data_IF_898081255662
#
_entry.id   IF_898081255662
#
_cell.length_a   1.000
_cell.length_b   1.000
_cell.length_c   1.000
_cell.angle_alpha   90.00
_cell.angle_beta   90.00
_cell.angle_gamma   90.00
#
_symmetry.space_group_name_H-M   'P 1'
#
loop_
_entity.id
_entity.type
_entity.pdbx_description
1 polymer ?
#
# COMPACT_ATOMS: atom_id res chain seq x y z
N UNK A 1 11.96 16.10 -11.78
CA UNK A 1 12.46 14.90 -10.62
C UNK A 1 11.64 14.14 -11.38
N UNK A 2 11.84 12.93 -11.82
CA UNK A 2 11.07 12.02 -11.54
C UNK A 2 10.41 10.87 -10.14
N UNK A 3 9.38 11.26 -9.64
CA UNK A 3 8.69 10.96 -8.67
C UNK A 3 7.38 10.32 -8.70
N UNK A 4 6.99 9.50 -7.97
CA UNK A 4 5.58 8.98 -7.92
C UNK A 4 4.56 10.02 -7.83
N UNK A 5 4.59 11.39 -7.47
CA UNK A 5 3.75 12.05 -8.10
C UNK A 5 3.86 12.96 -9.14
N UNK A 6 4.88 11.92 -10.59
CA UNK A 6 4.87 12.79 -11.76
C UNK A 6 4.10 11.61 -12.69
N UNK A 7 3.35 12.27 -13.46
CA UNK A 7 2.43 10.68 -13.98
C UNK A 7 3.44 9.93 -15.03
N UNK A 8 3.15 8.80 -15.00
CA UNK A 8 3.94 7.73 -15.91
C UNK A 8 3.87 8.16 -17.42
N UNK A 9 4.96 8.48 -18.29
CA UNK A 9 4.45 8.37 -19.10
C UNK A 9 4.18 7.32 -19.79
N UNK A 10 2.93 7.86 -21.08
CA UNK A 10 2.07 7.31 -21.82
C UNK A 10 2.70 5.93 -22.81
N UNK A 11 3.95 6.88 -23.58
CA UNK A 11 4.55 6.36 -24.54
C UNK A 11 5.84 5.13 -23.95
N UNK A 12 6.14 5.20 -22.61
CA UNK A 12 7.10 4.22 -21.81
C UNK A 12 6.85 2.84 -22.30
N UNK A 13 7.59 2.19 -22.84
CA UNK A 13 7.35 0.92 -22.97
C UNK A 13 7.50 0.31 -21.33
N UNK A 14 6.60 -0.72 -21.41
CA UNK A 14 6.09 -1.42 -19.67
C UNK A 14 5.56 -3.05 -20.24
N UNK A 15 6.26 -3.59 -19.50
CA UNK A 15 5.72 -5.36 -19.74
C UNK A 15 4.33 -5.56 -19.84
N UNK A 16 3.15 -4.16 -19.10
CA UNK A 16 1.89 -5.08 -19.56
C UNK A 16 1.67 -4.99 -21.35
N UNK A 17 2.18 -3.80 -21.69
CA UNK A 17 1.68 -3.05 -23.00
C UNK A 17 2.47 -4.44 -23.60
N UNK A 18 3.52 -4.95 -23.70
CA UNK A 18 3.98 -6.17 -24.29
C UNK A 18 2.80 -7.27 -24.03
N UNK A 19 2.52 -7.83 -23.03
CA UNK A 19 2.13 -8.81 -22.90
C UNK A 19 0.42 -8.59 -23.26
N UNK A 20 0.36 -7.44 -22.95
CA UNK A 20 -1.69 -7.06 -24.31
C UNK A 20 -0.83 -7.09 -25.58
N UNK A 21 0.08 -6.86 -26.19
CA UNK A 21 0.24 -7.45 -27.59
C UNK A 21 0.62 -8.65 -27.79
N UNK A 22 1.44 -9.39 -27.29
CA UNK A 22 1.13 -10.51 -27.36
C UNK A 22 0.03 -11.45 -27.30
N UNK A 23 -1.32 -10.81 -27.03
CA UNK A 23 -2.64 -11.33 -27.18
C UNK A 23 -2.91 -11.19 -25.49
N UNK A 24 -2.33 -11.39 -24.64
CA UNK A 24 -2.66 -11.69 -23.51
C UNK A 24 -4.08 -10.72 -22.83
N UNK A 25 -5.30 -10.79 -21.99
CA UNK A 25 -5.78 -9.74 -21.32
C UNK A 25 -5.31 -9.62 -20.07
N UNK A 26 -5.60 -7.94 -19.88
CA UNK A 26 -4.93 -7.44 -18.62
C UNK A 26 -5.72 -6.63 -18.22
N UNK A 27 -5.20 -6.40 -16.49
CA UNK A 27 -6.19 -5.80 -15.26
C UNK A 27 -5.20 -5.16 -14.67
N UNK A 28 -5.81 -4.28 -14.18
CA UNK A 28 -5.23 -4.01 -13.41
C UNK A 28 -5.71 -3.80 -11.98
N UNK A 29 -5.90 -3.37 -10.66
CA UNK A 29 -6.93 -2.96 -9.66
C UNK A 29 -6.00 -3.35 -8.79
N UNK A 30 -6.57 -2.06 -8.49
CA UNK A 30 -5.51 -1.10 -6.91
C UNK A 30 -5.16 -0.17 -7.23
N UNK A 31 -4.45 0.47 -6.12
CA UNK A 31 -3.57 1.61 -6.01
C UNK A 31 -2.69 1.28 -6.89
N UNK A 32 -1.97 2.77 -8.06
CA UNK A 32 -1.45 2.60 -9.04
C UNK A 32 -0.55 3.84 -8.68
N UNK A 33 -0.06 4.86 -7.75
CA UNK A 33 0.20 5.77 -7.49
C UNK A 33 1.45 6.32 -8.25
N UNK A 34 1.42 6.26 -9.40
CA UNK A 34 2.14 7.51 -10.63
C UNK A 34 1.23 8.36 -10.73
N UNK A 35 1.38 9.77 -10.69
CA UNK A 35 0.88 11.11 -10.62
C UNK A 35 -0.10 11.08 -9.56
N UNK A 36 -0.58 12.17 -8.95
CA UNK A 36 -1.59 11.92 -7.01
C UNK A 36 -2.98 12.66 -7.64
N UNK A 37 -3.11 13.30 -9.21
CA UNK A 37 -4.09 14.02 -9.41
C UNK A 37 -5.00 12.99 -10.19
N UNK A 38 -4.11 12.01 -10.93
CA UNK A 38 -4.78 11.38 -12.16
C UNK A 38 -4.75 9.74 -12.08
N UNK A 39 -6.24 9.13 -11.76
CA UNK A 39 -6.21 7.84 -11.93
C UNK A 39 -6.63 6.86 -13.22
N UNK A 40 -6.62 7.54 -14.43
CA UNK A 40 -7.41 7.52 -15.75
C UNK A 40 -6.19 6.41 -16.18
N UNK A 41 -7.14 5.54 -16.91
CA UNK A 41 -6.69 3.74 -17.32
C UNK A 41 -4.94 4.22 -18.01
N UNK A 42 -4.48 3.55 -17.76
CA UNK A 42 -3.02 3.31 -18.64
C UNK A 42 -2.78 2.43 -19.53
N UNK A 43 -2.24 2.98 -20.72
CA UNK A 43 -1.57 1.71 -21.49
C UNK A 43 -1.83 0.41 -21.20
N UNK A 44 -1.53 -0.79 -22.02
CA UNK A 44 -1.57 -1.77 -21.35
C UNK A 44 -2.25 -2.51 -20.37
N UNK A 45 -3.72 -2.12 -20.44
CA UNK A 45 -4.62 -2.80 -19.25
C UNK A 45 -5.72 -2.71 -20.09
N UNK A 46 -6.53 -3.40 -20.37
CA UNK A 46 -7.61 -4.16 -20.83
C UNK A 46 -9.17 -3.81 -20.03
N UNK A 47 -8.64 -3.89 -18.39
CA UNK A 47 -9.44 -3.49 -17.26
C UNK A 47 -8.57 -2.80 -16.26
N UNK A 48 -9.33 -1.78 -16.18
CA UNK A 48 -8.59 -0.85 -14.98
C UNK A 48 -9.50 -0.08 -13.89
N UNK A 49 -8.95 -0.77 -12.96
CA UNK A 49 -9.83 0.03 -11.09
C UNK A 49 -8.69 0.38 -10.42
N UNK A 50 -8.72 1.76 -10.44
CA UNK A 50 -7.70 2.52 -9.71
C UNK A 50 -8.50 3.51 -8.71
N UNK A 51 -7.42 4.37 -7.97
CA UNK A 51 -8.24 5.57 -7.27
C UNK A 51 -7.15 6.59 -7.45
N UNK A 52 -7.43 8.13 -7.29
CA UNK A 52 -6.18 9.10 -6.87
C UNK A 52 -5.90 9.22 -6.15
N UNK A 53 -4.39 9.52 -6.11
CA UNK A 53 -3.60 9.61 -4.60
C UNK A 53 -3.28 7.90 -3.94
N UNK A 54 -3.20 8.64 -2.59
CA UNK A 54 -3.16 7.47 -1.62
C UNK A 54 -4.44 6.85 -1.95
N UNK A 55 -5.49 7.28 -1.50
CA UNK A 55 -6.93 6.65 -1.77
C UNK A 55 -7.14 6.11 0.44
N UNK A 56 -8.33 5.89 0.72
CA UNK A 56 -8.43 5.61 1.88
C UNK A 56 -9.02 4.27 2.49
N UNK A 57 -8.47 3.53 3.27
CA UNK A 57 -8.80 2.30 4.03
C UNK A 57 -10.32 2.05 3.71
N UNK A 58 -11.13 2.73 4.04
CA UNK A 58 -12.40 2.31 3.82
C UNK A 58 -13.00 3.53 2.72
N UNK A 59 -14.46 2.65 2.29
CA UNK A 59 -15.08 3.61 1.34
C UNK A 59 -14.64 4.40 0.29
N UNK A 60 -13.22 3.75 -0.90
CA UNK A 60 -12.40 4.17 -1.44
C UNK A 60 -13.36 4.36 -2.64
N UNK A 61 -13.42 5.69 -3.20
CA UNK A 61 -13.61 5.89 -4.69
C UNK A 61 -12.68 5.69 -5.58
N UNK A 62 -13.24 4.22 -6.80
CA UNK A 62 -12.62 3.94 -7.94
C UNK A 62 -13.00 4.70 -8.75
N UNK A 63 -11.78 4.53 -9.63
CA UNK A 63 -12.07 5.08 -11.51
C UNK A 63 -12.60 3.39 -11.72
N UNK A 64 -13.36 2.54 -12.28
CA UNK A 64 -13.52 1.49 -12.80
C UNK A 64 -13.60 1.85 -14.36
N UNK A 65 -13.01 1.53 -15.02
CA UNK A 65 -13.08 1.87 -16.52
C UNK A 65 -13.46 3.01 -17.02
N UNK A 66 -13.38 4.23 -16.22
CA UNK A 66 -13.86 5.53 -16.43
C UNK A 66 -14.82 5.86 -15.50
N UNK A 67 -15.40 5.20 -15.33
CA UNK A 67 -16.51 5.34 -14.17
C UNK A 67 -15.88 5.22 -12.63
N UNK A 68 -16.66 6.16 -12.07
CA UNK A 68 -16.36 6.73 -10.56
C UNK A 68 -17.30 5.75 -9.71
N UNK A 69 -17.00 4.75 -8.78
CA UNK A 69 -18.05 4.06 -7.68
C UNK A 69 -17.27 4.14 -6.60
N UNK A 70 -17.77 4.58 -5.63
CA UNK A 70 -17.21 4.30 -4.29
C UNK A 70 -17.87 2.68 -3.75
N UNK A 71 -16.57 2.12 -3.11
CA UNK A 71 -16.67 0.73 -2.62
C UNK A 71 -16.96 0.37 -1.66
N UNK A 72 -17.81 0.58 -0.79
CA UNK A 72 -17.97 0.30 -0.07
C UNK A 72 -17.26 -0.87 1.20
N UNK A 73 -16.72 -0.61 2.66
CA UNK A 73 -15.76 -1.47 3.31
C UNK A 73 -14.62 -1.26 3.50
N UNK A 74 -13.97 -2.07 3.51
CA UNK A 74 -12.07 -2.20 4.13
C UNK A 74 -11.08 -2.25 2.56
N UNK A 75 -10.14 -1.73 2.07
CA UNK A 75 -10.17 -1.42 0.68
C UNK A 75 -9.57 -2.57 0.41
N UNK A 76 -8.37 -3.54 1.17
CA UNK A 76 -8.06 -4.53 1.17
C UNK A 76 -9.09 -5.52 0.66
N UNK A 77 -9.99 -5.52 0.90
CA UNK A 77 -11.46 -6.94 1.07
C UNK A 77 -11.99 -6.10 -1.02
N UNK A 78 -12.13 -4.96 -0.61
CA UNK A 78 -12.33 -4.38 -1.77
C UNK A 78 -11.76 -4.37 -3.21
N UNK A 79 -10.65 -4.27 -3.05
CA UNK A 79 -9.61 -4.87 -3.86
C UNK A 79 -9.59 -6.03 -4.02
N UNK A 80 -9.35 -6.98 -3.48
CA UNK A 80 -9.86 -8.58 -3.82
C UNK A 80 -10.55 -9.15 -3.96
N UNK A 81 -11.75 -8.29 -3.89
CA UNK A 81 -13.23 -8.63 -4.52
C UNK A 81 -13.16 -8.67 -5.98
N UNK A 82 -12.73 -7.48 -6.34
CA UNK A 82 -12.36 -7.12 -7.62
C UNK A 82 -11.94 -8.22 -8.84
N UNK A 83 -10.79 -8.50 -7.67
CA UNK A 83 -10.06 -8.99 -8.09
C UNK A 83 -10.59 -10.61 -8.45
N UNK A 84 -10.84 -11.45 -7.35
CA UNK A 84 -11.52 -12.32 -7.50
C UNK A 84 -12.67 -13.13 -8.55
N UNK A 85 -13.47 -11.24 -8.77
CA UNK A 85 -14.87 -11.58 -9.70
C UNK A 85 -14.02 -11.10 -11.20
N UNK A 86 -12.96 -10.58 -11.09
CA UNK A 86 -12.14 -10.57 -12.65
C UNK A 86 -11.88 -12.22 -12.66
N UNK A 87 -11.10 -12.92 -11.90
CA UNK A 87 -10.40 -13.73 -12.40
C UNK A 87 -11.47 -15.00 -12.57
N UNK A 88 -12.77 -15.15 -11.84
CA UNK A 88 -14.01 -15.94 -12.14
C UNK A 88 -14.79 -16.18 -13.51
N UNK A 89 -14.31 -14.63 -14.35
CA UNK A 89 -14.92 -14.92 -15.71
C UNK A 89 -13.83 -16.08 -16.52
N UNK A 90 -14.63 -16.82 -17.44
CA UNK A 90 -14.72 -17.85 -18.24
C UNK A 90 -13.97 -17.08 -19.28
N UNK A 91 -12.33 -17.69 -19.51
CA UNK A 91 -11.41 -17.02 -20.66
C UNK A 91 -11.06 -18.07 -21.92
N UNK A 92 -10.62 -17.52 -22.63
CA UNK A 92 -9.82 -18.40 -23.72
C UNK A 92 -8.22 -18.18 -23.73
N UNK A 93 -8.21 -16.59 -23.67
CA UNK A 93 -6.82 -16.13 -23.66
C UNK A 93 -6.22 -16.40 -22.11
N UNK A 94 -4.49 -16.49 -22.43
CA UNK A 94 -3.46 -16.24 -21.10
C UNK A 94 -4.12 -14.64 -20.44
N UNK A 95 -3.47 -14.22 -19.36
CA UNK A 95 -4.07 -13.24 -18.26
C UNK A 95 -2.73 -12.77 -17.88
N UNK A 96 -3.11 -11.67 -17.43
CA UNK A 96 -2.31 -10.50 -16.65
C UNK A 96 -3.12 -9.88 -15.69
N UNK A 97 -3.14 -10.41 -14.52
CA UNK A 97 -3.61 -9.82 -13.26
C UNK A 97 -2.81 -8.62 -12.33
N UNK A 98 -2.52 -7.88 -12.48
CA UNK A 98 -2.14 -6.62 -11.17
C UNK A 98 -2.99 -6.70 -10.10
N UNK A 99 -2.45 -6.65 -8.99
CA UNK A 99 -3.37 -6.26 -7.58
C UNK A 99 -2.73 -5.67 -6.58
N UNK A 100 -2.88 -4.51 -6.86
CA UNK A 100 -2.02 -3.29 -6.07
C UNK A 100 -2.86 -3.24 -4.85
N UNK A 101 -2.34 -3.85 -3.66
CA UNK A 101 -3.46 -3.18 -2.60
C UNK A 101 -2.36 -1.81 -1.71
N UNK A 102 -3.47 -1.22 -1.21
CA UNK A 102 -3.03 -0.08 -0.32
C UNK A 102 -2.15 -0.49 1.04
N UNK A 103 -2.39 -1.24 1.36
CA UNK A 103 -2.04 -1.52 2.46
C UNK A 103 -0.61 -1.95 2.55
N UNK A 104 0.29 -1.77 3.79
CA UNK A 104 0.23 -1.48 4.57
C UNK A 104 0.96 0.00 4.53
N UNK A 105 0.35 1.08 3.42
CA UNK A 105 0.89 2.12 4.15
C UNK A 105 -0.09 3.31 4.73
N UNK A 106 0.39 4.69 5.37
CA UNK A 106 0.01 5.24 5.85
C UNK A 106 -1.41 5.70 5.63
N UNK A 107 -2.40 5.81 6.59
CA UNK A 107 -2.40 5.90 7.96
C UNK A 107 -2.66 4.72 8.70
N UNK A 108 -2.01 3.78 8.15
CA UNK A 108 -1.73 2.16 8.87
C UNK A 108 -3.33 1.76 9.77
N UNK A 109 -4.09 1.78 8.79
CA UNK A 109 -5.62 1.69 9.69
C UNK A 109 -5.61 -0.13 9.59
N UNK A 110 -5.76 -0.19 10.30
CA UNK A 110 -5.98 -1.95 10.55
C UNK A 110 -7.64 -2.08 10.20
N UNK A 111 -7.77 -3.60 9.93
CA UNK A 111 -9.29 -3.35 9.87
C UNK A 111 -9.79 -4.45 11.21
N UNK A 112 -10.94 -4.18 11.43
CA UNK A 112 -11.65 -3.61 13.57
C UNK A 112 -11.43 -5.48 13.47
N UNK A 113 -11.23 -6.38 13.18
CA UNK A 113 -11.05 -7.99 13.86
C UNK A 113 -9.32 -7.56 13.90
N UNK A 114 -8.64 -7.14 13.40
CA UNK A 114 -7.24 -7.50 13.46
C UNK A 114 -6.63 -6.11 14.28
N UNK A 115 -7.92 -5.02 15.04
CA UNK A 115 -7.10 -4.02 15.56
C UNK A 115 -6.54 -4.15 17.09
N UNK A 116 -6.45 -5.10 17.58
CA UNK A 116 -5.38 -5.89 18.57
C UNK A 116 -4.75 -6.89 18.64
N UNK A 117 -4.35 -7.79 17.44
CA UNK A 117 -4.13 -8.70 17.40
C UNK A 117 -2.20 -9.16 18.14
N UNK A 118 -1.63 -7.60 18.52
CA UNK A 118 -0.25 -8.15 18.98
C UNK A 118 -0.35 -6.63 20.05
N UNK A 119 -1.26 -6.48 21.28
CA UNK A 119 -2.02 -5.85 21.64
C UNK A 119 -0.91 -6.30 22.95
N UNK A 120 -0.70 -7.37 23.40
CA UNK A 120 -0.10 -8.75 24.56
C UNK A 120 1.54 -8.60 23.80
N UNK A 121 1.56 -8.06 22.67
CA UNK A 121 3.42 -8.49 22.32
C UNK A 121 3.95 -7.47 22.66
N UNK A 122 5.14 -7.00 23.41
CA UNK A 122 5.69 -6.25 23.73
C UNK A 122 6.73 -6.06 22.37
N UNK A 123 6.72 -4.86 22.11
CA UNK A 123 7.83 -3.97 20.80
C UNK A 123 9.01 -3.05 21.46
N UNK A 124 10.11 -3.28 21.06
CA UNK A 124 11.20 -2.51 21.29
C UNK A 124 11.75 -1.85 20.89
N UNK A 125 12.43 -0.89 20.88
CA UNK A 125 13.26 -0.48 19.76
C UNK A 125 14.26 -1.53 19.14
N UNK A 126 14.16 -1.86 17.50
CA UNK A 126 15.27 -2.60 17.14
C UNK A 126 16.98 -2.19 18.06
N UNK A 127 17.48 -3.82 18.09
CA UNK A 127 18.47 -3.35 19.01
C UNK A 127 19.85 -2.69 17.92
N UNK A 128 19.76 -2.53 16.87
CA UNK A 128 20.69 -1.67 15.90
C UNK A 128 20.21 -0.23 15.90
N UNK A 129 19.17 0.07 16.70
CA UNK A 129 18.59 1.51 16.21
C UNK A 129 19.77 2.59 16.79
N UNK A 130 20.05 2.50 17.74
CA UNK A 130 21.47 3.19 18.44
C UNK A 130 22.86 2.25 18.00
N UNK A 131 23.19 1.42 17.36
CA UNK A 131 24.60 1.45 16.73
C UNK A 131 24.71 2.21 16.03
N UNK A 132 25.37 3.79 16.12
CA UNK A 132 25.55 4.50 15.49
C UNK A 132 27.45 4.64 15.08
N UNK A 133 28.02 4.34 15.81
CA UNK A 133 29.60 4.29 15.92
C UNK A 133 29.92 3.68 14.42
N UNK A 134 30.76 4.59 13.96
CA UNK A 134 31.52 4.58 12.56
C UNK A 134 30.23 4.64 10.92
N UNK A 135 29.33 4.71 11.17
CA UNK A 135 28.30 5.46 10.85
C UNK A 135 28.35 6.55 10.12
N UNK A 136 27.90 6.86 8.50
CA UNK A 136 27.88 7.67 7.63
C UNK A 136 27.02 9.45 8.70
N UNK A 137 27.46 10.39 8.41
CA UNK A 137 26.77 11.40 8.70
C UNK A 137 25.85 11.59 9.20
N UNK A 138 25.26 10.75 7.81
CA UNK A 138 23.46 11.21 7.56
C UNK A 138 22.58 10.48 8.08
N UNK A 139 23.17 8.85 8.35
CA UNK A 139 22.73 7.93 9.71
C UNK A 139 22.21 7.99 10.57
N UNK A 140 23.59 9.15 11.33
CA UNK A 140 23.09 9.52 12.66
C UNK A 140 22.26 10.89 12.82
N UNK A 141 22.29 11.76 11.66
CA UNK A 141 21.43 13.09 11.31
C UNK A 141 20.12 12.34 11.26
N UNK A 142 19.72 11.36 10.34
CA UNK A 142 18.24 10.68 10.01
C UNK A 142 17.51 10.53 11.66
N UNK A 143 17.95 10.16 12.35
CA UNK A 143 17.36 10.02 13.66
C UNK A 143 16.03 10.55 14.03
N UNK A 144 15.66 11.73 14.11
CA UNK A 144 15.11 12.89 14.20
C UNK A 144 14.23 13.43 13.48
N UNK A 145 14.72 13.20 12.03
CA UNK A 145 13.80 13.38 10.84
C UNK A 145 12.54 13.13 10.72
N UNK A 146 11.70 13.39 9.57
CA UNK A 146 9.97 12.73 9.35
C UNK A 146 10.34 10.62 9.20
N UNK A 147 11.49 10.48 8.83
CA UNK A 147 11.25 8.92 8.88
C UNK A 147 12.59 8.29 10.02
N UNK A 148 12.64 9.22 10.91
CA UNK A 148 13.63 8.49 11.84
C UNK A 148 12.62 7.83 13.44
N UNK A 149 13.59 7.58 13.81
CA UNK A 149 13.12 6.07 14.80
C UNK A 149 12.27 7.50 16.10
N UNK A 150 12.90 8.94 16.20
CA UNK A 150 12.47 9.68 17.11
C UNK A 150 11.75 10.71 16.22
N UNK A 151 11.26 10.56 15.24
CA UNK A 151 10.30 11.58 14.26
C UNK A 151 9.04 11.53 14.76
N UNK A 152 7.99 11.76 13.64
CA UNK A 152 6.84 11.55 13.73
C UNK A 152 5.84 10.37 13.91
N UNK A 153 7.06 9.17 13.17
CA UNK A 153 6.30 7.78 13.23
C UNK A 153 5.21 8.05 12.08
N UNK A 154 4.63 8.58 11.66
CA UNK A 154 3.56 8.78 10.39
C UNK A 154 2.51 9.12 11.38
N UNK A 155 2.65 10.14 12.14
CA UNK A 155 1.53 10.60 13.29
C UNK A 155 0.99 10.16 14.61
N UNK A 156 1.96 9.28 14.53
CA UNK A 156 1.93 8.04 15.89
C UNK A 156 2.05 8.60 17.17
N UNK A 157 3.65 9.77 17.07
CA UNK A 157 4.43 10.50 17.81
C UNK A 157 3.93 12.28 17.32
N UNK A 158 3.15 13.04 17.94
CA UNK A 158 2.91 14.40 17.66
C UNK A 158 3.72 15.25 17.88
N UNK A 159 4.38 14.91 18.93
CA UNK A 159 5.62 16.07 19.66
C UNK A 159 6.69 15.33 19.15
N UNK A 160 7.42 15.62 18.16
CA UNK A 160 8.77 14.94 17.91
C UNK A 160 10.22 16.15 17.58
N UNK A 161 11.08 15.59 17.78
CA UNK A 161 11.49 14.70 18.24
C UNK A 161 11.21 14.48 19.71
N UNK A 162 11.21 13.00 20.25
CA UNK A 162 11.25 12.75 21.53
C UNK A 162 12.15 11.84 21.71
N UNK A 163 13.10 11.82 22.52
CA UNK A 163 14.64 10.89 23.22
C UNK A 163 13.59 10.29 24.37
N UNK A 164 12.93 10.09 24.82
CA UNK A 164 12.22 10.22 26.06
C UNK A 164 12.51 8.41 26.24
N UNK A 165 12.56 7.84 27.52
CA UNK A 165 12.34 6.28 27.41
C UNK A 165 11.34 5.73 27.24
N UNK A 166 10.03 6.40 27.51
CA UNK A 166 8.41 6.34 27.18
C UNK A 166 8.30 6.69 25.87
N UNK A 167 9.05 7.34 24.91
CA UNK A 167 8.71 6.88 23.44
C UNK A 167 8.72 5.74 22.47
N UNK A 168 9.06 5.12 22.89
CA UNK A 168 8.59 3.73 22.79
C UNK A 168 7.47 2.91 22.64
N UNK A 169 6.23 3.81 23.49
CA UNK A 169 5.21 3.32 23.44
C UNK A 169 4.83 3.83 21.88
N UNK A 170 4.85 4.49 21.07
CA UNK A 170 4.60 5.31 20.40
C UNK A 170 5.24 4.41 19.14
N UNK A 171 6.25 3.85 19.22
CA UNK A 171 6.94 3.16 18.01
C UNK A 171 5.83 1.56 18.40
N UNK A 172 5.91 1.55 19.06
CA UNK A 172 5.03 0.48 19.74
C UNK A 172 3.78 0.00 19.08
N UNK A 173 3.07 0.86 19.21
CA UNK A 173 1.59 1.36 19.03
C UNK A 173 1.86 1.13 16.63
N UNK A 174 2.77 2.68 16.50
CA UNK A 174 3.09 2.12 14.69
C UNK A 174 3.55 1.01 14.48
N UNK A 175 4.08 0.22 14.59
CA UNK A 175 4.28 -1.29 14.21
C UNK A 175 3.28 -2.18 14.55
N UNK A 176 2.87 -1.94 15.76
CA UNK A 176 1.43 -3.24 15.78
C UNK A 176 0.55 -2.68 14.98
N UNK A 177 0.20 -1.71 14.65
CA UNK A 177 -1.00 -1.04 13.50
C UNK A 177 -0.71 -1.39 12.10
N UNK A 178 0.85 -0.92 11.98
CA UNK A 178 1.64 -1.86 10.67
C UNK A 178 1.71 -3.01 10.04
N UNK A 179 1.97 -3.56 10.99
CA UNK A 179 1.83 -4.95 11.19
C UNK A 179 0.55 -5.82 11.38
N UNK A 180 -0.66 -4.96 11.68
CA UNK A 180 -1.64 -5.34 11.79
C UNK A 180 -2.54 -5.35 10.39
N UNK A 181 -2.22 -4.50 9.69
CA UNK A 181 -2.75 -3.93 8.26
C UNK A 181 -2.70 -5.35 7.58
N UNK A 182 -1.31 -5.70 7.33
CA UNK A 182 -0.77 -7.21 6.76
C UNK A 182 -1.48 -8.41 6.97
N UNK A 183 -2.05 -8.60 7.98
CA UNK A 183 -2.85 -9.75 7.84
C UNK A 183 -4.04 -9.55 7.28
N UNK A 184 -4.78 -8.84 6.46
CA UNK A 184 -6.26 -8.59 5.85
C UNK A 184 -5.19 -8.69 4.03
N UNK A 185 -3.82 -8.47 3.82
CA UNK A 185 -3.61 -9.09 2.61
C UNK A 185 -3.21 -10.27 2.92
N UNK A 186 -2.72 -10.93 3.86
CA UNK A 186 -2.80 -12.36 3.92
C UNK A 186 -4.33 -13.48 3.57
N UNK A 187 -4.76 -12.96 4.21
CA UNK A 187 -6.21 -13.25 4.06
C UNK A 187 -6.54 -12.94 2.31
N UNK A 188 -6.12 -12.33 1.69
CA UNK A 188 -6.76 -11.21 0.57
C UNK A 188 -5.90 -12.52 -0.38
N UNK A 189 -4.62 -12.67 -0.16
CA UNK A 189 -3.47 -13.53 -0.92
C UNK A 189 -4.44 -14.97 -1.12
N UNK A 190 -4.92 -15.55 0.24
CA UNK A 190 -5.49 -16.98 0.03
C UNK A 190 -6.74 -16.65 -0.39
N UNK A 191 -7.95 -15.66 -0.69
CA UNK A 191 -8.34 -15.75 -1.11
C UNK A 191 -8.16 -15.85 -2.77
N UNK A 192 -7.59 -14.82 -3.32
CA UNK A 192 -7.15 -15.09 -4.99
C UNK A 192 -6.98 -16.71 -4.95
N UNK A 193 -5.52 -16.74 -4.72
CA UNK A 193 -5.29 -18.08 -4.49
C UNK A 193 -6.20 -19.33 -4.78
N UNK A 194 -7.22 -19.14 -4.03
CA UNK A 194 -8.08 -20.43 -3.75
C UNK A 194 -9.28 -19.91 -5.30
N UNK A 195 -9.73 -19.32 -6.33
CA UNK A 195 -10.13 -18.94 -6.99
C UNK A 195 -9.79 -19.25 -8.28
#
# INVERSE_FOLDING_TARGET
>A
MVNNFTDYPIDLPSFPRVLQAAGYETAYIGKWHMGEQSDEKRPGFDYWACHKGQGKYYDTEFNINGRRVVKKGYYTHRVTDMAVDWLRKKRTKPYLLIVGHKAPHTPFTPEKKYSKIYDDIEIKYPRTAFELEGKPKWVKQRIDTWHGIYGPLYGYRKEFPDTSPESVKHFAKFVRSYTATIKSIDDSVRRIYKT
#
